data_IF_582011974131
#
_entry.id   IF_582011974131
#
_cell.length_a   1.000
_cell.length_b   1.000
_cell.length_c   1.000
_cell.angle_alpha   90.00
_cell.angle_beta   90.00
_cell.angle_gamma   90.00
#
_symmetry.space_group_name_H-M   'P 1'
#
loop_
_entity.id
_entity.type
_entity.pdbx_description
1 polymer ?
#
# COMPACT_ATOMS: atom_id res chain seq x y z
N UNK A 1 42.83 -30.31 -4.41
CA UNK A 1 41.45 -30.45 -3.11
C UNK A 1 40.82 -28.94 -2.84
N UNK A 2 41.66 -27.96 -2.22
CA UNK A 2 40.83 -26.38 -1.92
C UNK A 2 40.29 -25.45 -2.45
N UNK A 3 41.14 -25.84 -3.98
CA UNK A 3 40.84 -24.82 -5.03
C UNK A 3 39.40 -25.12 -5.59
N UNK A 4 39.00 -26.69 -5.67
CA UNK A 4 37.81 -27.05 -6.39
C UNK A 4 36.39 -26.86 -5.89
N UNK A 5 36.71 -26.97 -4.36
CA UNK A 5 35.81 -26.90 -3.10
C UNK A 5 35.30 -25.22 -3.60
N UNK A 6 36.66 -24.22 -3.50
CA UNK A 6 36.13 -22.97 -3.14
C UNK A 6 35.26 -22.48 -4.61
N UNK A 7 35.74 -23.14 -5.93
CA UNK A 7 35.19 -22.71 -7.24
C UNK A 7 33.52 -23.50 -7.22
N UNK A 8 33.42 -24.25 -6.89
CA UNK A 8 32.27 -25.35 -6.97
C UNK A 8 31.24 -24.13 -5.89
N UNK A 9 31.71 -23.96 -4.85
CA UNK A 9 31.09 -22.98 -3.75
C UNK A 9 31.03 -21.35 -4.60
N UNK A 10 31.26 -20.29 -5.21
CA UNK A 10 31.45 -19.42 -6.00
C UNK A 10 30.49 -19.64 -7.05
N UNK A 11 30.62 -21.30 -8.14
CA UNK A 11 29.41 -21.49 -8.91
C UNK A 11 27.73 -21.63 -8.36
N UNK A 12 28.03 -22.18 -6.93
CA UNK A 12 26.62 -22.45 -6.41
C UNK A 12 25.95 -20.85 -5.95
N UNK A 13 26.66 -20.32 -5.71
CA UNK A 13 26.53 -18.79 -5.11
C UNK A 13 25.92 -17.75 -6.45
N UNK A 14 26.61 -17.98 -7.54
CA UNK A 14 26.23 -17.27 -8.90
C UNK A 14 24.81 -17.58 -9.43
N UNK A 15 25.24 -18.84 -8.78
CA UNK A 15 23.63 -19.75 -10.00
C UNK A 15 22.47 -19.13 -8.83
N UNK A 16 22.43 -19.69 -7.72
CA UNK A 16 21.42 -18.54 -6.87
C UNK A 16 21.22 -17.69 -7.05
N UNK A 17 22.06 -17.09 -7.01
CA UNK A 17 22.31 -14.82 -7.45
C UNK A 17 21.29 -14.84 -8.89
N UNK A 18 21.64 -15.48 -9.60
CA UNK A 18 20.99 -15.73 -11.26
C UNK A 18 19.71 -16.05 -11.39
N UNK A 19 19.45 -16.68 -10.44
CA UNK A 19 18.16 -17.32 -9.99
C UNK A 19 16.96 -16.47 -9.14
N UNK A 20 17.46 -15.74 -8.39
CA UNK A 20 16.44 -14.90 -7.80
C UNK A 20 15.63 -13.83 -8.17
N UNK A 21 14.72 -14.08 -8.37
CA UNK A 21 13.96 -12.88 -9.22
C UNK A 21 13.34 -12.34 -7.86
N UNK A 22 13.75 -12.02 -6.89
CA UNK A 22 13.56 -10.74 -5.75
C UNK A 22 14.77 -9.47 -5.27
N UNK A 23 14.27 -8.38 -5.66
CA UNK A 23 15.14 -7.54 -5.33
C UNK A 23 14.97 -7.16 -4.08
N UNK A 24 14.02 -8.06 -3.06
CA UNK A 24 14.33 -7.29 -1.80
C UNK A 24 14.61 -8.69 -0.84
N UNK A 25 15.39 -8.25 0.34
CA UNK A 25 15.54 -9.49 1.81
C UNK A 25 14.11 -8.80 2.36
N UNK A 26 13.42 -9.88 3.34
CA UNK A 26 13.10 -9.94 4.31
C UNK A 26 11.71 -9.49 4.36
N UNK A 27 11.09 -9.44 2.85
CA UNK A 27 9.77 -9.56 2.19
C UNK A 27 8.84 -10.60 2.84
N UNK A 28 8.20 -10.43 3.55
CA UNK A 28 7.48 -12.19 4.15
C UNK A 28 5.42 -11.95 3.32
N UNK A 29 5.53 -10.51 3.27
CA UNK A 29 3.87 -10.25 2.62
C UNK A 29 4.14 -9.32 1.44
N UNK A 30 3.35 -9.69 0.55
CA UNK A 30 3.10 -8.51 -0.57
C UNK A 30 1.42 -8.28 -0.67
N UNK A 31 1.06 -7.03 -0.84
CA UNK A 31 -0.25 -6.69 -0.89
C UNK A 31 -0.33 -5.64 -2.15
N UNK A 32 -1.21 -6.24 -2.96
CA UNK A 32 -1.22 -4.65 -3.78
C UNK A 32 -2.85 -3.82 -3.73
N UNK A 33 -2.47 -2.65 -3.75
CA UNK A 33 -3.86 -1.75 -3.41
C UNK A 33 -3.86 -1.23 -4.92
N UNK A 34 -5.56 -0.89 -5.34
CA UNK A 34 -5.86 -0.19 -6.58
C UNK A 34 -5.96 1.10 -6.45
N UNK A 35 -5.14 2.15 -6.81
CA UNK A 35 -5.85 3.50 -6.59
C UNK A 35 -7.02 3.80 -7.70
N UNK A 36 -7.82 3.53 -7.38
CA UNK A 36 -9.19 3.82 -8.09
C UNK A 36 -9.79 4.88 -8.83
N UNK A 37 -9.54 5.60 -9.62
CA UNK A 37 -10.01 7.00 -10.49
C UNK A 37 -11.24 6.60 -11.03
N UNK A 38 -12.23 7.55 -10.47
CA UNK A 38 -14.00 7.56 -11.28
C UNK A 38 -13.98 8.87 -12.23
N UNK A 39 -14.06 9.02 -13.47
CA UNK A 39 -13.99 9.62 -14.36
C UNK A 39 -15.83 10.02 -14.36
N UNK A 40 -15.85 11.27 -14.06
CA UNK A 40 -17.63 12.08 -14.10
C UNK A 40 -17.66 13.21 -14.96
N UNK A 41 -18.07 13.72 -15.23
CA UNK A 41 -19.30 14.68 -16.16
C UNK A 41 -17.75 16.07 -15.51
N UNK A 42 -17.80 16.06 -14.37
CA UNK A 42 -17.56 17.62 -13.68
C UNK A 42 -15.71 17.47 -13.34
N UNK A 43 -15.00 15.82 -13.48
CA UNK A 43 -14.02 15.93 -13.52
C UNK A 43 -13.69 14.18 -12.77
N UNK A 44 -12.32 14.52 -12.01
CA UNK A 44 -11.40 13.34 -10.98
C UNK A 44 -11.93 12.50 -9.77
N UNK A 45 -12.48 11.72 -9.77
CA UNK A 45 -12.63 10.91 -8.34
C UNK A 45 -12.07 9.89 -7.90
N UNK A 46 -11.16 9.86 -6.67
CA UNK A 46 -11.15 8.48 -6.35
C UNK A 46 -12.05 7.50 -5.44
N UNK A 47 -12.16 6.23 -5.84
CA UNK A 47 -13.54 5.62 -5.33
C UNK A 47 -12.75 4.95 -4.27
N UNK A 48 -13.47 4.92 -3.18
CA UNK A 48 -12.67 4.60 -1.91
C UNK A 48 -13.51 3.75 -1.26
N UNK A 49 -13.36 2.10 0.14
CA UNK A 49 -14.29 1.66 0.55
C UNK A 49 -14.24 1.61 2.00
N UNK A 50 -15.09 1.58 2.53
CA UNK A 50 -15.12 1.32 4.24
C UNK A 50 -15.03 -0.06 4.55
N UNK A 51 -13.95 -0.38 5.24
CA UNK A 51 -14.36 -1.90 5.46
C UNK A 51 -15.59 -2.16 6.41
N UNK A 52 -15.40 -3.52 6.15
CA UNK A 52 -16.53 -3.77 7.22
C UNK A 52 -16.59 -4.17 8.80
N UNK A 53 -17.61 -4.49 9.34
CA UNK A 53 -16.99 -4.69 10.70
C UNK A 53 -16.57 -5.96 11.02
N UNK A 54 -16.90 -6.87 10.47
CA UNK A 54 -16.33 -8.43 10.69
C UNK A 54 -14.33 -8.50 10.05
N UNK A 55 -14.13 -7.46 9.08
CA UNK A 55 -13.02 -7.79 9.45
C UNK A 55 -11.97 -7.21 10.24
N UNK A 56 -10.78 -6.94 10.02
CA UNK A 56 -9.53 -6.67 10.66
C UNK A 56 -9.57 -4.82 10.39
N UNK A 57 -9.58 -3.67 11.28
CA UNK A 57 -9.67 -2.42 11.17
C UNK A 57 -10.66 -2.23 10.50
N UNK A 58 -11.76 -2.21 10.92
CA UNK A 58 -13.26 -2.41 10.71
C UNK A 58 -13.45 -0.70 10.75
N UNK A 59 -14.17 -0.37 9.76
CA UNK A 59 -14.42 0.99 9.44
C UNK A 59 -13.52 1.81 8.70
N UNK A 60 -12.36 1.20 8.88
CA UNK A 60 -11.12 2.06 8.05
C UNK A 60 -11.72 2.91 6.49
N UNK A 61 -11.05 3.92 5.76
CA UNK A 61 -11.40 3.70 4.97
C UNK A 61 -9.92 3.52 3.62
N UNK A 62 -10.22 2.48 2.76
CA UNK A 62 -9.02 2.40 2.00
C UNK A 62 -9.41 2.24 0.77
N UNK A 63 -8.58 1.95 -0.31
CA UNK A 63 -8.85 1.63 -2.04
C UNK A 63 -8.78 0.02 -1.45
N UNK A 64 -9.57 -0.34 -2.61
CA UNK A 64 -9.37 -1.85 -3.28
C UNK A 64 -8.48 -2.37 -3.07
N UNK A 65 -7.99 -3.69 -2.78
CA UNK A 65 -6.53 -4.57 -2.66
C UNK A 65 -6.53 -5.45 -1.35
N UNK A 66 -5.95 -6.30 -2.00
CA UNK A 66 -5.29 -7.27 -1.12
C UNK A 66 -3.89 -8.35 -1.44
N UNK A 67 -3.77 -9.46 -0.76
CA UNK A 67 -2.28 -9.83 -0.98
C UNK A 67 -2.35 -10.67 -2.01
N UNK A 68 -1.31 -10.28 -2.65
CA UNK A 68 -0.67 -11.19 -3.48
C UNK A 68 -0.30 -12.63 -3.33
N UNK A 69 -1.18 -13.54 -4.67
CA UNK A 69 -1.06 -14.87 -4.69
C UNK A 69 0.45 -15.53 -5.65
N UNK A 70 0.58 -16.49 -5.09
CA UNK A 70 1.91 -17.23 -6.08
C UNK A 70 1.62 -17.20 -7.66
N UNK A 71 2.66 -16.45 -7.90
CA UNK A 71 2.60 -16.19 -9.77
C UNK A 71 1.84 -15.49 -10.03
N UNK A 72 1.08 -14.59 -8.99
CA UNK A 72 0.06 -13.58 -9.73
C UNK A 72 1.30 -12.18 -10.09
N UNK A 73 0.51 -11.17 -10.79
CA UNK A 73 1.14 -9.96 -11.14
C UNK A 73 0.54 -9.45 -10.07
N UNK A 74 1.34 -8.03 -9.99
CA UNK A 74 0.48 -6.78 -8.53
C UNK A 74 -0.69 -6.33 -9.69
N UNK A 75 -0.39 -5.91 -10.69
CA UNK A 75 -1.80 -5.42 -11.70
C UNK A 75 -3.61 -6.77 -11.69
N UNK A 76 -3.02 -7.85 -11.65
CA UNK A 76 -3.59 -9.14 -11.52
C UNK A 76 -4.12 -8.87 -9.98
N UNK A 77 -3.36 -9.37 -9.34
CA UNK A 77 -3.87 -9.34 -7.93
C UNK A 77 -5.00 -7.70 -7.72
N UNK A 78 -4.09 -6.17 -7.72
CA UNK A 78 -5.22 -5.51 -7.48
C UNK A 78 -6.69 -5.30 -8.42
N UNK A 79 -7.01 -5.84 -9.64
CA UNK A 79 -7.97 -6.20 -10.65
C UNK A 79 -8.91 -7.33 -9.85
N UNK A 80 -8.13 -8.71 -9.29
CA UNK A 80 -8.78 -9.40 -8.69
C UNK A 80 -9.24 -9.30 -7.20
N UNK A 81 -8.82 -8.64 -6.84
CA UNK A 81 -9.25 -8.22 -5.38
C UNK A 81 -10.38 -7.30 -5.66
N UNK A 82 -10.44 -5.90 -6.13
CA UNK A 82 -11.32 -5.02 -6.47
C UNK A 82 -12.38 -5.74 -7.07
N UNK A 83 -12.56 -6.82 -7.83
CA UNK A 83 -13.71 -7.23 -8.33
C UNK A 83 -13.95 -8.53 -7.42
N UNK A 84 -13.40 -8.93 -6.17
CA UNK A 84 -13.87 -9.80 -5.29
C UNK A 84 -14.65 -8.43 -4.43
N UNK A 85 -14.07 -7.29 -3.62
CA UNK A 85 -14.73 -6.50 -2.70
C UNK A 85 -15.53 -5.68 -3.24
N UNK A 86 -15.70 -5.40 -4.67
CA UNK A 86 -16.73 -4.30 -5.29
C UNK A 86 -17.44 -4.83 -6.41
N UNK A 87 -16.61 -5.55 -6.85
CA UNK A 87 -17.25 -6.42 -8.06
C UNK A 87 -17.15 -5.82 -9.46
N UNK A 88 -16.27 -4.32 -9.68
CA UNK A 88 -15.79 -3.91 -10.90
C UNK A 88 -14.87 -5.10 -11.70
N UNK A 89 -15.10 -4.88 -13.03
CA UNK A 89 -14.21 -5.89 -13.88
C UNK A 89 -13.49 -4.94 -14.87
N UNK A 90 -13.96 -3.85 -15.75
CA UNK A 90 -13.76 -3.36 -16.66
C UNK A 90 -12.79 -1.73 -16.10
N UNK A 91 -11.58 -1.96 -16.14
CA UNK A 91 -11.07 -1.21 -14.77
C UNK A 91 -10.00 -0.83 -16.07
N UNK A 92 -9.50 0.21 -16.59
CA UNK A 92 -8.51 0.40 -17.18
C UNK A 92 -7.35 0.71 -16.73
N UNK A 93 -5.76 0.02 -16.32
CA UNK A 93 -5.20 0.19 -15.39
C UNK A 93 -4.15 1.21 -16.14
N UNK A 94 -3.65 2.26 -15.83
CA UNK A 94 -2.88 3.32 -15.95
C UNK A 94 -1.41 3.07 -15.38
N UNK A 95 -1.12 2.42 -14.84
CA UNK A 95 0.21 2.29 -14.56
C UNK A 95 0.65 1.67 -12.74
N UNK A 96 2.00 1.37 -12.35
CA UNK A 96 2.36 0.66 -11.41
C UNK A 96 3.06 2.64 -10.85
N UNK A 97 2.36 2.88 -9.87
CA UNK A 97 2.63 4.38 -9.14
C UNK A 97 4.07 3.89 -8.05
N UNK A 98 3.86 3.06 -7.46
CA UNK A 98 4.95 2.51 -6.43
C UNK A 98 5.16 1.32 -5.92
N UNK A 99 5.63 1.28 -4.88
CA UNK A 99 5.70 0.33 -3.65
C UNK A 99 6.17 0.94 -2.28
N UNK A 100 4.92 0.94 -1.45
CA UNK A 100 5.55 1.27 -0.02
C UNK A 100 5.91 0.05 1.01
N UNK A 101 6.94 0.34 1.49
CA UNK A 101 7.53 -0.80 2.42
C UNK A 101 6.85 -0.32 4.28
N UNK A 102 6.41 -0.91 4.66
CA UNK A 102 5.77 -0.89 5.77
C UNK A 102 6.41 -1.84 7.22
N UNK A 103 6.39 -1.59 8.00
CA UNK A 103 6.56 -2.51 9.53
C UNK A 103 6.47 -3.83 9.10
N UNK A 104 7.24 -4.58 9.80
CA UNK A 104 6.59 -6.18 9.62
C UNK A 104 6.43 -7.36 8.05
N UNK A 105 8.06 -6.65 7.86
CA UNK A 105 8.11 -7.10 6.31
C UNK A 105 6.98 -7.24 5.16
N UNK A 106 6.58 -6.37 5.49
CA UNK A 106 5.35 -5.66 3.87
C UNK A 106 5.67 -5.15 3.24
N UNK A 107 5.78 -5.52 1.85
CA UNK A 107 5.28 -4.72 0.18
C UNK A 107 3.79 -4.53 -0.21
N UNK A 108 3.47 -3.11 -0.01
CA UNK A 108 2.42 -2.54 -0.38
C UNK A 108 2.56 -2.15 -2.34
N UNK A 109 2.41 -2.89 -2.54
CA UNK A 109 2.50 -2.26 -4.41
C UNK A 109 1.31 -1.28 -4.97
N UNK A 110 1.14 -0.34 -5.27
CA UNK A 110 0.48 0.60 -5.70
C UNK A 110 0.50 0.80 -7.30
N UNK A 111 -0.91 0.90 -7.79
CA UNK A 111 -1.94 0.52 -8.88
C UNK A 111 -2.19 1.87 -9.25
N UNK A 112 -2.64 2.10 -10.74
CA UNK A 112 -3.75 3.03 -10.39
C UNK A 112 -4.24 3.32 -11.81
N UNK A 113 -5.45 2.81 -11.48
CA UNK A 113 -6.50 2.70 -12.76
C UNK A 113 -8.09 3.33 -12.85
N UNK A 114 -8.81 3.70 -13.90
CA UNK A 114 -9.26 4.78 -14.03
C UNK A 114 -10.56 3.79 -14.64
N UNK A 115 -12.04 3.98 -14.31
CA UNK A 115 -13.44 3.53 -15.03
C UNK A 115 -14.13 4.90 -15.32
N UNK A 116 -14.82 4.69 -16.36
CA UNK A 116 -16.03 5.80 -16.06
C UNK A 116 -17.16 5.50 -15.07
N UNK A 117 -17.56 6.84 -15.25
CA UNK A 117 -18.95 6.99 -14.17
C UNK A 117 -20.07 5.60 -14.15
N UNK A 118 -20.07 5.20 -15.40
CA UNK A 118 -21.50 4.36 -15.89
C UNK A 118 -21.04 3.17 -15.05
N UNK A 119 -19.56 2.85 -14.93
CA UNK A 119 -19.23 1.56 -14.53
C UNK A 119 -19.44 1.52 -12.89
N UNK A 120 -19.53 2.48 -12.06
CA UNK A 120 -20.80 2.44 -10.66
C UNK A 120 -21.80 1.79 -10.65
N UNK A 121 -22.65 1.91 -11.42
CA UNK A 121 -23.71 0.83 -11.77
C UNK A 121 -23.63 -0.39 -11.75
N UNK A 122 -22.72 -1.18 -11.69
CA UNK A 122 -21.92 -2.45 -11.82
C UNK A 122 -21.92 -3.22 -10.60
N UNK A 123 -21.30 -2.04 -9.58
CA UNK A 123 -21.05 -2.31 -8.17
C UNK A 123 -21.78 -3.12 -7.55
N UNK A 124 -21.04 -4.41 -6.81
CA UNK A 124 -21.70 -5.41 -6.39
C UNK A 124 -20.96 -5.68 -4.98
N UNK A 125 -21.08 -5.19 -3.72
CA UNK A 125 -20.21 -5.29 -2.45
C UNK A 125 -20.28 -6.70 -2.41
N UNK A 126 -19.05 -6.89 -1.33
CA UNK A 126 -18.95 -8.35 -0.58
C UNK A 126 -18.98 -7.51 0.68
N UNK A 127 -20.34 -7.75 1.33
CA UNK A 127 -20.74 -7.74 2.70
C UNK A 127 -20.24 -7.97 3.99
N UNK A 128 -19.15 -9.16 3.39
CA UNK A 128 -18.51 -9.68 4.49
C UNK A 128 -17.16 -8.41 4.36
N UNK A 129 -17.01 -8.04 3.53
CA UNK A 129 -15.61 -7.24 3.56
C UNK A 129 -15.59 -5.35 3.26
N UNK A 130 -16.95 -5.08 2.99
CA UNK A 130 -16.96 -4.43 2.36
C UNK A 130 -18.47 -3.39 2.63
N UNK A 131 -18.56 -2.21 3.95
CA UNK A 131 -19.63 -1.76 4.12
C UNK A 131 -20.09 -0.92 3.56
N UNK A 132 -19.33 -0.15 2.63
CA UNK A 132 -20.19 1.34 1.63
C UNK A 132 -18.76 1.34 0.59
N UNK A 133 -19.43 1.68 -0.18
CA UNK A 133 -17.98 2.58 -1.49
C UNK A 133 -19.05 3.84 -1.51
N UNK A 134 -17.62 4.92 -1.80
CA UNK A 134 -18.05 6.21 -2.06
C UNK A 134 -16.87 7.30 -2.77
N UNK A 135 -17.13 8.15 -3.38
CA UNK A 135 -15.97 8.82 -4.33
C UNK A 135 -16.08 10.11 -3.75
N UNK A 136 -14.82 10.75 -3.73
CA UNK A 136 -13.94 12.18 -3.06
C UNK A 136 -13.19 12.88 -4.51
N UNK A 137 -13.92 14.05 -4.78
CA UNK A 137 -13.50 15.00 -5.88
C UNK A 137 -11.84 14.98 -5.55
N UNK A 138 -11.01 14.55 -6.79
CA UNK A 138 -9.41 14.55 -6.70
C UNK A 138 -8.99 16.29 -6.33
N UNK A 139 -9.72 17.33 -6.98
CA UNK A 139 -9.66 18.78 -6.18
C UNK A 139 -9.90 18.99 -4.90
N UNK A 140 -10.46 17.90 -4.09
CA UNK A 140 -10.54 17.99 -2.59
C UNK A 140 -9.32 18.20 -2.02
N UNK A 141 -8.48 16.93 -2.53
CA UNK A 141 -7.17 16.78 -1.64
C UNK A 141 -5.77 18.13 -2.64
N UNK A 142 -6.03 18.20 -3.37
CA UNK A 142 -5.57 19.67 -4.02
C UNK A 142 -5.67 21.22 -3.28
N UNK A 143 -6.96 20.77 -2.65
CA UNK A 143 -7.20 22.33 -2.46
C UNK A 143 -7.59 22.23 -0.53
N UNK A 144 -7.37 21.00 -0.02
CA UNK A 144 -7.61 20.96 1.35
C UNK A 144 -5.97 20.38 2.03
N UNK A 145 -5.54 21.04 2.83
CA UNK A 145 -4.06 20.41 4.21
C UNK A 145 -4.77 19.73 4.97
N UNK A 146 -4.48 18.63 4.83
CA UNK A 146 -4.20 18.02 5.49
C UNK A 146 -3.61 18.03 7.07
N UNK A 147 -4.42 17.38 7.89
CA UNK A 147 -3.90 17.10 9.35
C UNK A 147 -2.74 16.21 9.37
N UNK A 148 -1.62 16.66 9.87
CA UNK A 148 -0.51 15.85 9.70
C UNK A 148 0.03 15.37 11.21
N UNK A 149 -0.19 14.22 11.75
CA UNK A 149 0.57 13.62 13.04
C UNK A 149 1.87 13.36 12.86
N UNK A 150 2.35 13.48 13.76
CA UNK A 150 4.15 12.94 13.97
C UNK A 150 3.92 11.96 14.82
N UNK A 151 4.48 10.69 14.34
CA UNK A 151 4.54 9.74 15.29
C UNK A 151 6.27 9.36 15.74
N UNK A 152 6.41 9.23 16.90
CA UNK A 152 7.91 8.68 16.87
C UNK A 152 7.67 6.76 16.84
N UNK A 153 8.59 6.19 16.24
CA UNK A 153 8.78 5.23 15.81
C UNK A 153 9.95 4.51 16.77
N UNK A 154 9.82 4.31 18.03
CA UNK A 154 10.84 3.39 19.02
C UNK A 154 10.71 1.89 19.07
N UNK A 155 12.02 1.25 18.91
CA UNK A 155 12.30 0.45 19.01
C UNK A 155 11.94 -0.61 20.55
N UNK A 156 11.16 -1.46 20.66
CA UNK A 156 11.31 -2.39 21.99
C UNK A 156 12.52 -3.11 22.15
N UNK A 157 13.45 -2.79 23.10
CA UNK A 157 14.35 -2.98 23.36
C UNK A 157 14.46 -4.00 24.92
N UNK A 158 13.17 -4.99 25.12
CA UNK A 158 13.18 -5.59 26.46
C UNK A 158 13.86 -6.66 25.49
N UNK A 159 14.85 -7.52 27.05
CA UNK A 159 15.23 -8.52 26.78
C UNK A 159 16.48 -8.45 25.56
N UNK A 160 16.91 -7.73 25.22
CA UNK A 160 17.68 -7.49 23.87
C UNK A 160 19.15 -7.90 24.18
N UNK A 161 20.46 -8.59 23.92
CA UNK A 161 21.66 -9.08 24.37
C UNK A 161 21.96 -8.46 24.47
N UNK A 162 22.48 -7.53 25.26
CA UNK A 162 23.62 -6.47 24.83
C UNK A 162 24.65 -6.81 25.70
N UNK A 163 24.79 -7.72 26.66
CA UNK A 163 25.91 -8.36 27.07
C UNK A 163 26.65 -9.48 25.95
N UNK A 164 25.91 -9.98 25.58
CA UNK A 164 26.20 -11.19 24.09
C UNK A 164 26.30 -10.53 22.90
N UNK A 165 26.88 -9.30 22.98
CA UNK A 165 26.89 -8.51 21.69
C UNK A 165 27.87 -7.85 21.95
N UNK A 166 28.70 -7.79 23.52
CA UNK A 166 29.12 -6.83 23.89
C UNK A 166 29.40 -5.06 23.44
N UNK A 167 28.25 -4.33 23.56
CA UNK A 167 27.49 -3.38 23.65
C UNK A 167 27.33 -3.23 24.90
N UNK A 168 26.77 -1.50 25.34
CA UNK A 168 26.04 -1.47 26.58
C UNK A 168 24.97 -1.00 26.51
N UNK A 169 23.85 -1.18 27.64
CA UNK A 169 23.11 -1.17 27.55
C UNK A 169 22.28 -0.22 27.63
N UNK A 170 23.03 1.06 27.25
CA UNK A 170 22.59 2.28 27.16
C UNK A 170 22.79 2.97 25.73
N UNK A 171 22.67 1.34 24.99
CA UNK A 171 22.94 1.78 23.64
C UNK A 171 21.84 2.59 22.85
N UNK A 172 22.54 3.92 22.10
CA UNK A 172 20.95 4.87 21.55
C UNK A 172 20.76 4.28 19.88
N UNK A 173 19.57 3.18 20.64
CA UNK A 173 18.70 3.18 19.29
C UNK A 173 18.11 4.52 18.47
N UNK A 174 18.09 4.46 17.20
CA UNK A 174 17.72 5.14 15.96
C UNK A 174 16.05 5.15 16.30
N UNK A 175 15.63 6.46 16.69
CA UNK A 175 14.15 6.88 16.25
C UNK A 175 13.59 7.03 14.76
N UNK A 176 13.08 6.02 14.51
CA UNK A 176 12.01 6.62 13.28
C UNK A 176 10.93 7.25 13.77
N UNK A 177 11.32 8.48 12.40
CA UNK A 177 9.63 9.51 12.19
C UNK A 177 8.67 8.92 11.32
N UNK A 178 7.64 8.97 11.79
CA UNK A 178 6.49 8.94 10.01
C UNK A 178 5.33 9.98 10.46
N UNK A 179 4.96 10.21 9.81
CA UNK A 179 3.67 11.17 9.33
C UNK A 179 2.35 9.92 8.96
N UNK A 180 1.56 10.71 9.87
CA UNK A 180 0.22 9.94 9.35
C UNK A 180 -0.74 11.64 9.08
N UNK A 181 -1.02 10.95 7.52
CA UNK A 181 -1.72 11.82 6.99
C UNK A 181 -3.03 11.56 7.41
N UNK A 182 -4.15 12.74 7.87
CA UNK A 182 -5.33 12.84 7.72
C UNK A 182 -6.40 13.87 7.38
N UNK A 183 -7.13 13.44 6.16
CA UNK A 183 -8.30 14.02 5.35
C UNK A 183 -9.60 14.39 6.34
N UNK A 184 -10.55 14.71 6.41
CA UNK A 184 -11.85 14.80 6.82
C UNK A 184 -12.74 15.14 5.30
N UNK A 185 -13.39 14.54 4.83
CA UNK A 185 -14.46 14.37 3.88
C UNK A 185 -16.05 14.36 4.57
N UNK A 186 -16.32 15.18 4.23
CA UNK A 186 -17.88 15.25 5.41
C UNK A 186 -17.90 14.57 6.49
N UNK A 187 -18.46 13.22 6.62
CA UNK A 187 -18.24 12.58 7.84
C UNK A 187 -17.17 11.59 7.59
N UNK A 188 -16.64 11.03 6.73
CA UNK A 188 -15.31 10.33 6.24
C UNK A 188 -14.17 11.05 6.98
N UNK A 189 -13.43 9.99 7.28
CA UNK A 189 -11.85 9.98 7.39
C UNK A 189 -10.82 9.18 7.42
N UNK A 190 -10.15 10.00 5.97
CA UNK A 190 -9.30 9.18 5.25
C UNK A 190 -8.28 9.70 5.80
N UNK A 191 -7.16 8.53 6.64
CA UNK A 191 -5.92 8.41 6.90
C UNK A 191 -4.98 7.35 6.78
N UNK A 192 -4.10 7.41 7.52
CA UNK A 192 -2.66 6.61 7.36
C UNK A 192 -2.23 6.41 5.56
N UNK A 193 -1.90 5.14 5.32
CA UNK A 193 -1.56 4.73 4.07
C UNK A 193 -2.36 5.65 3.11
N UNK A 194 -3.71 5.10 3.26
CA UNK A 194 -4.55 5.54 2.10
C UNK A 194 -4.21 6.87 1.91
N UNK A 195 -4.81 8.20 2.87
CA UNK A 195 -4.21 9.27 2.93
C UNK A 195 -2.85 9.71 2.08
N UNK A 196 -1.64 8.95 2.79
CA UNK A 196 -0.61 9.31 2.20
C UNK A 196 -0.53 8.87 0.35
N UNK A 197 -1.30 7.69 0.46
CA UNK A 197 -1.03 7.87 -1.87
C UNK A 197 -1.76 8.47 -2.16
N UNK A 198 -3.11 8.90 -1.33
CA UNK A 198 -3.93 10.21 -2.86
C UNK A 198 -2.88 11.68 -2.51
N UNK A 199 -1.99 11.80 -0.75
CA UNK A 199 -1.66 13.04 -1.00
C UNK A 199 -0.10 13.43 -1.91
N UNK A 200 0.74 12.03 -2.19
CA UNK A 200 1.68 11.85 -3.31
C UNK A 200 1.50 11.91 -4.29
N UNK A 201 0.47 11.58 -4.76
CA UNK A 201 -0.46 11.47 -6.42
C UNK A 201 -0.87 12.46 -6.39
N UNK A 202 -1.50 13.28 -6.14
CA UNK A 202 -2.02 14.81 -5.95
C UNK A 202 -0.89 15.57 -6.19
N UNK A 203 -0.22 15.84 -5.28
CA UNK A 203 1.75 16.57 -5.25
C UNK A 203 2.02 16.22 -6.53
N UNK A 204 2.68 15.14 -6.84
CA UNK A 204 3.38 14.33 -8.00
C UNK A 204 2.62 14.79 -8.99
N UNK A 205 1.01 14.46 -9.54
CA UNK A 205 0.46 15.13 -10.77
C UNK A 205 0.34 16.63 -10.84
N UNK A 206 0.99 17.70 -9.83
CA UNK A 206 0.90 19.01 -10.12
C UNK A 206 -0.77 18.98 -10.35
N UNK A 207 -1.36 18.64 -9.47
CA UNK A 207 -2.99 19.23 -9.28
C UNK A 207 -2.88 19.91 -8.93
N UNK A 208 -2.82 21.00 -8.58
CA UNK A 208 -2.62 22.26 -7.67
C UNK A 208 -4.13 23.20 -7.46
N UNK A 209 -4.06 24.26 -6.59
CA UNK A 209 -5.19 24.82 -6.68
C UNK A 209 -5.24 25.33 -8.40
N UNK A 210 -6.85 25.32 -8.91
CA UNK A 210 -7.56 26.19 -10.19
C UNK A 210 -8.20 26.97 -9.54
#
# INVERSE_FOLDING_TARGET
MGKDLQTSQKEKIRDFLARRGRDTIDIMREFAVLILLVQKADGLYFLFEKRAATIKQPGDICFPGGRLEAGESVEACALRETYEEIGLRHIEILGKYGTQYELASIAMHVVVGIVPEAELKNLRLSEAEVAEVFTVPVRFFAETEPYIYEQDIVQDTAGFPYEMLGIRSDYKWRVGHKQIVIYRYEDKIIWGLTASFVRHLVEELGITKF
#
